data_IF_323297333968
#
_entry.id   IF_323297333968
#
_cell.length_a   1.000
_cell.length_b   1.000
_cell.length_c   1.000
_cell.angle_alpha   90.00
_cell.angle_beta   90.00
_cell.angle_gamma   90.00
#
_symmetry.space_group_name_H-M   'P 1'
#
loop_
_entity.id
_entity.type
_entity.pdbx_description
1 polymer ?
#
# COMPACT_ATOMS: atom_id res chain seq x y z
N UNK A 1 -1.97 46.06 9.50
CA UNK A 1 -2.53 45.55 7.82
C UNK A 1 -2.69 43.51 8.26
N UNK A 2 -3.77 43.14 8.50
CA UNK A 2 -3.78 41.79 9.05
C UNK A 2 -3.47 40.43 7.92
N UNK A 3 -2.94 40.13 8.70
CA UNK A 3 -2.95 38.18 7.76
C UNK A 3 -3.95 37.74 7.10
N UNK A 4 -3.82 37.96 5.72
CA UNK A 4 -5.48 36.98 5.06
C UNK A 4 -5.76 35.92 5.78
N UNK A 5 -6.61 36.02 6.11
CA UNK A 5 -7.90 34.64 6.96
C UNK A 5 -7.42 33.44 6.01
N UNK A 6 -6.95 32.65 6.35
CA UNK A 6 -6.26 31.08 5.82
C UNK A 6 -8.01 30.93 5.15
N UNK A 7 -8.19 30.94 4.29
CA UNK A 7 -9.75 30.61 3.58
C UNK A 7 -10.28 29.43 3.97
N UNK A 8 -9.69 28.26 3.58
CA UNK A 8 -9.12 26.91 3.77
C UNK A 8 -8.34 26.34 4.40
N UNK A 9 -9.06 25.16 4.28
CA UNK A 9 -8.26 23.97 5.14
C UNK A 9 -8.48 22.70 4.95
N UNK A 10 -6.90 22.29 4.32
CA UNK A 10 -7.52 21.28 3.10
C UNK A 10 -8.40 21.43 2.18
N UNK A 11 -9.35 20.45 1.71
CA UNK A 11 -10.32 21.10 0.34
C UNK A 11 -11.47 22.13 1.37
N UNK A 12 -11.76 22.25 2.39
CA UNK A 12 -12.95 22.55 3.29
C UNK A 12 -12.33 24.57 3.06
N UNK A 13 -13.52 25.17 2.69
CA UNK A 13 -13.78 26.72 3.36
C UNK A 13 -14.37 26.60 4.67
N UNK A 14 -12.99 27.65 5.50
CA UNK A 14 -13.40 27.47 7.04
C UNK A 14 -14.83 27.90 7.46
N UNK A 15 -15.44 28.46 6.28
CA UNK A 15 -16.59 28.76 6.48
C UNK A 15 -17.65 27.56 6.65
N UNK A 16 -17.30 26.54 5.84
CA UNK A 16 -18.16 25.43 5.51
C UNK A 16 -17.80 24.52 6.98
N UNK A 17 -16.62 24.50 7.30
CA UNK A 17 -16.15 23.59 8.90
C UNK A 17 -16.97 24.50 10.08
N UNK A 18 -16.66 25.68 10.03
CA UNK A 18 -17.62 26.10 11.50
C UNK A 18 -18.85 25.97 11.03
N UNK A 19 -19.31 25.62 9.93
CA UNK A 19 -21.14 25.56 9.69
C UNK A 19 -21.05 24.30 10.24
N UNK A 20 -20.79 23.20 10.20
CA UNK A 20 -20.49 21.54 10.42
C UNK A 20 -20.21 21.24 12.04
N UNK A 21 -19.05 21.86 12.64
CA UNK A 21 -19.01 21.60 13.74
C UNK A 21 -18.27 22.60 15.07
N UNK A 22 -18.23 23.50 14.20
CA UNK A 22 -17.88 25.17 14.89
C UNK A 22 -16.61 25.50 14.90
N UNK A 23 -16.00 26.56 15.52
CA UNK A 23 -14.40 26.94 15.64
C UNK A 23 -13.53 25.95 16.29
N UNK A 24 -14.11 25.09 17.11
CA UNK A 24 -12.80 24.13 17.43
C UNK A 24 -13.04 22.76 16.22
N UNK A 25 -13.87 22.41 15.47
CA UNK A 25 -13.36 21.50 14.55
C UNK A 25 -12.03 22.41 13.46
N UNK A 26 -12.17 23.73 13.20
CA UNK A 26 -11.25 24.21 12.66
C UNK A 26 -9.59 23.88 13.04
N UNK A 27 -9.77 24.37 14.71
CA UNK A 27 -8.63 23.83 15.49
C UNK A 27 -8.10 22.19 15.34
N UNK A 28 -9.15 21.66 15.07
CA UNK A 28 -8.85 19.74 14.56
C UNK A 28 -8.05 19.68 13.48
N UNK A 29 -8.53 20.40 12.60
CA UNK A 29 -8.56 20.18 11.08
C UNK A 29 -6.56 21.04 11.07
N UNK A 30 -6.25 21.82 12.04
CA UNK A 30 -5.14 22.28 11.60
C UNK A 30 -4.35 22.06 12.49
N UNK A 31 -4.32 21.05 13.59
CA UNK A 31 -3.41 20.20 14.27
C UNK A 31 -2.87 18.75 13.78
N UNK A 32 -4.23 18.12 12.76
CA UNK A 32 -4.26 17.29 11.85
C UNK A 32 -2.90 17.58 11.26
N UNK A 33 -2.57 18.53 10.45
CA UNK A 33 -1.75 18.75 9.48
C UNK A 33 -0.77 18.72 10.06
N UNK A 34 -0.32 18.50 11.17
CA UNK A 34 1.10 18.88 12.15
C UNK A 34 1.13 17.34 12.50
N UNK A 35 0.47 16.29 12.58
CA UNK A 35 0.26 14.73 13.60
C UNK A 35 0.10 13.97 13.23
N UNK A 36 0.04 13.53 12.02
CA UNK A 36 -0.43 12.16 11.23
C UNK A 36 0.63 10.68 11.54
N UNK A 37 1.63 11.05 12.09
CA UNK A 37 3.16 10.11 12.61
C UNK A 37 2.95 9.62 13.67
N UNK A 38 1.96 10.05 14.41
CA UNK A 38 2.08 9.16 15.75
C UNK A 38 1.91 8.21 16.02
N UNK A 39 1.32 6.84 15.25
CA UNK A 39 0.39 5.69 15.43
C UNK A 39 1.38 4.75 14.50
N UNK A 40 2.26 3.59 14.78
CA UNK A 40 3.40 3.05 14.14
C UNK A 40 2.64 2.04 13.70
N UNK A 41 1.78 1.01 14.48
CA UNK A 41 1.49 0.28 14.05
C UNK A 41 -0.42 0.00 13.50
N UNK A 42 -0.92 0.82 12.99
CA UNK A 42 -1.68 1.16 12.40
C UNK A 42 -1.45 1.56 10.91
N UNK A 43 -0.29 2.31 11.15
CA UNK A 43 0.45 2.98 9.76
C UNK A 43 0.89 1.47 8.76
N UNK A 44 1.14 0.44 9.27
CA UNK A 44 1.56 -0.80 8.04
C UNK A 44 0.16 -1.47 7.96
N UNK A 45 -0.70 -0.89 8.48
CA UNK A 45 -2.12 -1.46 7.94
C UNK A 45 -2.61 -0.66 6.82
N UNK A 46 -2.63 1.05 7.36
CA UNK A 46 -2.85 1.65 6.04
C UNK A 46 -2.08 1.49 5.29
N UNK A 47 -1.11 1.50 4.74
CA UNK A 47 -0.10 0.99 3.82
C UNK A 47 -0.46 0.04 3.07
N UNK A 48 -0.35 -1.41 3.41
CA UNK A 48 -1.01 -2.15 3.29
C UNK A 48 -2.32 -2.39 2.83
N UNK A 49 -2.98 -1.93 3.22
CA UNK A 49 -4.37 -1.81 2.67
C UNK A 49 -4.76 -1.17 0.79
N UNK A 50 -3.74 0.83 1.63
CA UNK A 50 -3.58 1.36 0.38
C UNK A 50 -2.78 1.18 -0.91
N UNK A 51 -1.88 -0.14 -0.67
CA UNK A 51 -1.52 -1.09 -2.00
C UNK A 51 -2.09 -1.77 -2.41
N UNK A 52 -2.92 -2.46 -1.70
CA UNK A 52 -4.05 -3.65 -2.72
C UNK A 52 -5.03 -2.76 -3.05
N UNK A 53 -5.21 -1.94 -2.60
CA UNK A 53 -6.35 -0.80 -2.77
C UNK A 53 -6.33 -0.42 -4.21
N UNK A 54 -5.10 0.45 -4.35
CA UNK A 54 -4.56 1.05 -5.29
C UNK A 54 -4.06 0.07 -6.37
N UNK A 55 -3.60 -1.04 -6.18
CA UNK A 55 -3.51 -2.24 -7.18
C UNK A 55 -4.58 -2.18 -8.16
N UNK A 56 -5.66 -2.44 -7.48
CA UNK A 56 -7.14 -2.98 -7.76
C UNK A 56 -7.80 -2.20 -8.18
N UNK A 57 -7.25 -0.74 -8.44
CA UNK A 57 -7.55 0.38 -9.53
C UNK A 57 -6.82 0.18 -10.34
N UNK A 58 -5.92 0.05 -10.53
CA UNK A 58 -4.46 -0.18 -11.25
C UNK A 58 -5.27 -1.32 -12.32
N UNK A 59 -5.41 -2.48 -11.81
CA UNK A 59 -5.39 -3.61 -12.60
C UNK A 59 -7.12 -3.76 -13.55
N UNK A 60 -7.79 -2.73 -12.69
CA UNK A 60 -9.43 -2.31 -13.42
C UNK A 60 -9.48 -1.06 -14.39
N UNK A 61 -8.40 -0.42 -14.16
CA UNK A 61 -7.92 0.24 -15.33
C UNK A 61 -7.39 -0.23 -16.28
N UNK A 62 -6.56 -1.28 -16.14
CA UNK A 62 -5.43 -1.90 -17.58
C UNK A 62 -6.67 -2.74 -18.26
N UNK A 63 -7.87 -2.99 -17.16
CA UNK A 63 -8.99 -3.92 -17.97
C UNK A 63 -9.89 -3.04 -18.90
N UNK A 64 -9.80 -2.33 -18.27
CA UNK A 64 -11.00 -1.48 -19.30
C UNK A 64 -9.84 -0.88 -20.50
N UNK A 65 -9.00 -0.29 -20.41
CA UNK A 65 -7.95 0.13 -21.61
C UNK A 65 -7.78 -1.14 -22.21
N UNK A 66 -7.83 -2.62 -21.97
CA UNK A 66 -7.47 -4.13 -22.81
C UNK A 66 -8.70 -4.19 -23.51
N UNK A 67 -10.25 -3.83 -23.15
CA UNK A 67 -11.62 -3.99 -23.70
C UNK A 67 -12.06 -2.99 -24.50
N UNK A 68 -10.85 -1.98 -24.96
CA UNK A 68 -10.47 -1.04 -26.01
C UNK A 68 -11.85 0.37 -25.39
N UNK A 69 -12.29 0.41 -24.22
CA UNK A 69 -12.89 1.65 -23.56
C UNK A 69 -12.25 2.74 -23.39
N UNK A 70 -12.16 3.38 -23.64
CA UNK A 70 -11.54 5.22 -23.16
C UNK A 70 -11.70 5.44 -21.52
N UNK A 71 -11.01 5.48 -20.85
CA UNK A 71 -10.72 6.60 -19.58
C UNK A 71 -10.31 7.75 -19.87
N UNK A 72 -11.79 8.80 -19.90
CA UNK A 72 -11.64 10.07 -20.26
C UNK A 72 -11.05 10.71 -18.49
N UNK A 73 -10.34 11.77 -19.05
CA UNK A 73 -9.28 12.13 -17.72
C UNK A 73 -8.44 11.34 -16.47
N UNK A 74 -7.30 10.80 -17.51
CA UNK A 74 -6.78 9.41 -16.20
C UNK A 74 -6.48 10.35 -15.13
N UNK A 75 -6.09 11.35 -15.58
CA UNK A 75 -5.19 12.05 -14.11
C UNK A 75 -6.03 12.29 -12.77
N UNK A 76 -7.18 12.66 -13.14
CA UNK A 76 -8.32 12.51 -12.47
C UNK A 76 -8.54 11.34 -10.98
N UNK A 77 -7.96 10.06 -11.61
CA UNK A 77 -7.45 9.10 -10.65
C UNK A 77 -6.40 9.34 -9.51
N UNK A 78 -6.56 9.29 -8.20
CA UNK A 78 -5.97 9.41 -7.18
C UNK A 78 -6.40 8.83 -5.77
N UNK A 79 -5.30 8.42 -5.27
CA UNK A 79 -5.06 8.13 -4.26
C UNK A 79 -4.54 9.32 -2.88
N UNK A 80 -5.11 9.22 -1.79
CA UNK A 80 -3.94 10.01 -0.70
C UNK A 80 -4.39 9.17 0.62
N UNK A 81 -3.42 9.03 1.40
CA UNK A 81 -3.15 8.04 2.29
C UNK A 81 -3.54 8.73 3.87
N UNK A 82 -3.23 10.20 3.47
CA UNK A 82 -3.55 11.34 4.91
C UNK A 82 -4.43 12.14 4.46
N UNK A 83 -5.79 12.31 3.72
CA UNK A 83 -6.95 12.73 3.60
C UNK A 83 -6.82 14.10 4.40
N UNK A 84 -6.57 14.87 4.63
CA UNK A 84 -7.14 16.06 4.91
C UNK A 84 -8.49 16.37 5.29
N UNK A 85 -8.92 15.04 6.06
CA UNK A 85 -10.25 15.12 6.26
C UNK A 85 -10.68 14.73 7.62
N UNK A 86 -12.19 14.67 8.05
CA UNK A 86 -11.99 14.00 9.60
C UNK A 86 -12.10 12.02 9.42
N UNK A 87 -12.71 11.69 8.55
CA UNK A 87 -12.46 10.32 8.29
C UNK A 87 -10.70 10.06 7.29
N UNK A 88 -10.17 9.28 7.82
CA UNK A 88 -8.59 9.97 7.92
C UNK A 88 -7.33 8.94 7.18
N UNK A 89 -8.07 7.82 7.27
CA UNK A 89 -7.16 6.51 7.49
C UNK A 89 -6.82 6.35 5.54
N UNK A 90 -7.36 6.57 5.00
CA UNK A 90 -7.75 6.88 3.10
C UNK A 90 -8.48 7.53 2.54
N UNK A 91 -7.66 7.93 1.57
CA UNK A 91 -8.83 8.51 0.49
C UNK A 91 -8.46 7.86 -0.81
N UNK A 92 -9.75 7.66 -1.74
CA UNK A 92 -9.42 7.13 -3.18
C UNK A 92 -10.58 7.36 -4.34
N UNK A 93 -9.87 8.33 -5.38
CA UNK A 93 -10.60 8.74 -6.29
C UNK A 93 -10.58 7.90 -7.31
N UNK A 94 -11.31 6.75 -7.58
CA UNK A 94 -11.58 5.54 -8.33
C UNK A 94 -12.54 5.56 -9.60
N UNK A 95 -12.07 4.53 -10.41
CA UNK A 95 -12.38 4.51 -11.29
C UNK A 95 -14.53 4.55 -11.37
N UNK A 96 -14.85 3.62 -10.60
CA UNK A 96 -16.36 3.25 -9.92
C UNK A 96 -16.95 4.32 -9.21
N UNK A 97 -16.11 4.57 -8.27
CA UNK A 97 -16.43 4.86 -6.98
C UNK A 97 -15.02 5.93 -6.25
N UNK A 98 -16.09 6.97 -5.69
CA UNK A 98 -14.84 8.31 -4.89
C UNK A 98 -15.23 7.79 -3.17
N UNK A 99 -14.52 7.65 -2.87
CA UNK A 99 -14.89 7.25 -0.98
C UNK A 99 -13.43 7.77 0.24
N UNK A 100 -13.85 7.42 1.16
CA UNK A 100 -13.12 7.88 2.20
C UNK A 100 -13.02 6.22 3.20
N UNK A 101 -11.92 6.52 3.46
CA UNK A 101 -11.94 5.00 4.46
C UNK A 101 -11.36 5.22 6.08
N UNK A 102 -11.96 4.74 6.92
CA UNK A 102 -11.65 4.75 8.43
C UNK A 102 -11.25 3.01 8.54
N UNK A 103 -9.78 2.77 8.84
CA UNK A 103 -8.93 1.65 8.87
C UNK A 103 -8.79 1.52 10.11
N UNK A 104 -9.30 0.30 10.52
CA UNK A 104 -8.45 0.26 12.27
C UNK A 104 -8.39 -1.90 12.21
N UNK A 105 -7.34 -1.67 12.52
CA UNK A 105 -6.73 -3.06 12.82
C UNK A 105 -7.37 -3.26 14.46
N UNK A 106 -7.48 -2.92 15.35
CA UNK A 106 -7.90 -2.80 16.71
C UNK A 106 -9.16 -2.61 17.13
N UNK A 107 -9.33 -2.02 18.33
CA UNK A 107 -10.39 -1.82 18.84
C UNK A 107 -11.39 -0.28 17.58
N UNK A 108 -12.63 -0.69 17.78
CA UNK A 108 -13.78 0.13 16.94
C UNK A 108 -14.68 0.63 17.83
N UNK A 109 -14.05 2.16 18.25
CA UNK A 109 -15.29 3.13 18.63
C UNK A 109 -16.41 3.61 17.57
N UNK A 110 -17.56 2.55 17.45
CA UNK A 110 -18.33 2.80 16.60
C UNK A 110 -19.02 4.47 16.70
N UNK A 111 -19.19 4.91 18.16
CA UNK A 111 -19.58 6.41 18.26
C UNK A 111 -18.77 7.10 17.62
N UNK A 112 -17.52 7.04 18.13
CA UNK A 112 -16.35 8.56 17.38
C UNK A 112 -16.83 8.48 16.24
N UNK A 113 -16.46 7.20 15.41
CA UNK A 113 -16.52 7.26 14.23
C UNK A 113 -17.46 7.43 13.55
N UNK A 114 -18.79 7.41 13.65
CA UNK A 114 -19.86 7.65 13.27
C UNK A 114 -20.48 9.63 13.17
N UNK A 115 -19.97 9.61 14.75
CA UNK A 115 -19.67 11.56 14.58
C UNK A 115 -18.93 11.71 13.70
N UNK A 116 -17.88 11.31 13.46
CA UNK A 116 -16.59 12.38 12.11
C UNK A 116 -17.68 11.42 10.80
N UNK A 117 -17.87 11.10 10.83
CA UNK A 117 -18.50 10.34 9.43
C UNK A 117 -19.81 11.63 8.99
N UNK A 118 -20.25 11.62 10.06
CA UNK A 118 -21.85 12.52 10.00
C UNK A 118 -20.97 13.80 9.75
N UNK A 119 -20.19 14.55 10.47
CA UNK A 119 -19.72 15.58 10.12
C UNK A 119 -18.90 15.81 9.02
N UNK A 120 -18.33 14.73 8.31
CA UNK A 120 -17.60 15.06 7.19
C UNK A 120 -18.23 15.07 6.05
N UNK A 121 -19.72 14.29 6.62
CA UNK A 121 -21.01 14.06 5.47
C UNK A 121 -21.15 15.56 5.16
N UNK A 122 -21.61 16.18 6.12
CA UNK A 122 -22.40 17.26 6.09
C UNK A 122 -21.13 18.24 5.48
N UNK A 123 -20.40 18.57 5.25
CA UNK A 123 -19.11 19.21 5.05
C UNK A 123 -19.09 18.94 3.37
N UNK A 124 -18.98 17.27 2.89
CA UNK A 124 -18.98 17.01 2.05
C UNK A 124 -20.47 17.23 0.68
N UNK A 125 -21.33 17.23 1.51
CA UNK A 125 -22.90 17.59 1.07
C UNK A 125 -22.95 18.97 0.59
N UNK A 126 -22.42 19.93 1.19
CA UNK A 126 -22.18 21.08 1.57
C UNK A 126 -21.88 21.78 0.53
N UNK A 127 -20.61 20.85 -0.07
CA UNK A 127 -19.72 21.24 -1.39
C UNK A 127 -20.18 20.85 -2.96
N UNK A 128 -21.03 19.75 -2.86
CA UNK A 128 -22.04 19.23 -3.55
C UNK A 128 -20.90 17.98 -3.83
N UNK A 129 -20.11 17.01 -2.84
CA UNK A 129 -19.00 16.18 -3.42
C UNK A 129 -19.92 15.17 -3.25
N UNK A 130 -19.58 13.97 -3.98
CA UNK A 130 -20.66 12.33 -4.09
C UNK A 130 -19.56 11.48 -3.56
N UNK A 131 -19.35 11.32 -2.39
CA UNK A 131 -18.28 10.56 -1.59
C UNK A 131 -18.88 9.32 -0.73
N UNK A 132 -18.64 8.41 -1.27
CA UNK A 132 -18.62 7.08 -0.20
C UNK A 132 -17.99 7.25 1.59
N UNK A 133 -18.22 6.04 2.57
CA UNK A 133 -17.61 6.32 3.51
C UNK A 133 -17.49 4.92 3.23
N UNK A 134 -16.17 3.95 4.19
CA UNK A 134 -15.85 2.80 3.97
C UNK A 134 -15.19 2.41 5.53
N UNK A 135 -15.63 1.59 6.31
CA UNK A 135 -15.21 0.73 7.70
C UNK A 135 -14.21 0.15 7.17
N UNK A 136 -12.91 -0.36 7.33
CA UNK A 136 -12.11 -1.31 6.88
C UNK A 136 -11.56 -1.62 8.29
N UNK A 137 -12.28 -3.16 8.78
CA UNK A 137 -11.42 -3.47 9.86
C UNK A 137 -10.38 -5.06 9.18
N UNK A 138 -9.62 -5.29 10.44
CA UNK A 138 -8.85 -6.55 10.36
C UNK A 138 -9.57 -7.19 11.20
N UNK A 139 -10.31 -7.28 11.89
CA UNK A 139 -11.27 -8.44 12.78
C UNK A 139 -12.24 -8.71 12.29
N UNK A 140 -11.95 -10.24 11.73
CA UNK A 140 -13.78 -10.78 11.07
C UNK A 140 -14.93 -10.83 12.43
N UNK A 141 -14.13 -11.30 13.55
CA UNK A 141 -15.17 -11.19 14.78
C UNK A 141 -16.01 -9.54 15.36
N UNK A 142 -15.73 -8.90 14.74
CA UNK A 142 -16.40 -7.53 14.73
C UNK A 142 -17.30 -7.15 13.48
N UNK A 143 -17.26 -7.50 12.38
CA UNK A 143 -17.67 -7.52 11.12
C UNK A 143 -19.08 -7.06 11.53
N UNK A 144 -19.91 -7.98 12.16
CA UNK A 144 -21.23 -8.49 12.62
C UNK A 144 -21.53 -7.39 13.58
N UNK A 145 -20.97 -7.21 14.10
CA UNK A 145 -20.99 -5.80 15.26
C UNK A 145 -21.56 -4.56 14.52
N UNK A 146 -20.47 -4.59 13.77
CA UNK A 146 -20.02 -3.14 13.38
C UNK A 146 -21.21 -3.39 12.13
N UNK A 147 -21.74 -3.94 11.38
CA UNK A 147 -22.81 -4.03 10.44
C UNK A 147 -24.31 -3.76 11.07
N UNK A 148 -24.47 -4.61 12.32
CA UNK A 148 -25.46 -4.29 12.98
C UNK A 148 -25.80 -2.48 13.54
N UNK A 149 -24.53 -2.22 13.57
CA UNK A 149 -24.85 -1.19 14.19
C UNK A 149 -24.64 -0.02 13.44
N UNK A 150 -24.29 0.34 12.02
CA UNK A 150 -24.84 0.86 10.69
C UNK A 150 -26.43 1.13 10.67
N UNK A 151 -26.74 -0.73 10.90
CA UNK A 151 -28.06 -0.71 10.42
C UNK A 151 -28.97 0.22 11.52
N UNK A 152 -28.45 -0.31 12.79
CA UNK A 152 -29.27 0.27 13.58
C UNK A 152 -29.46 1.92 13.31
N UNK A 153 -28.49 2.81 13.25
CA UNK A 153 -28.04 4.55 13.04
C UNK A 153 -28.36 4.79 11.52
N UNK A 154 -29.00 3.75 10.65
CA UNK A 154 -29.59 3.90 9.31
C UNK A 154 -28.56 4.83 8.76
N UNK A 155 -27.61 4.41 8.36
CA UNK A 155 -26.66 4.89 7.39
C UNK A 155 -26.67 3.87 6.31
N UNK A 156 -27.00 4.40 5.23
CA UNK A 156 -26.82 3.79 4.29
C UNK A 156 -25.46 3.93 3.02
N UNK A 157 -25.21 5.07 3.41
CA UNK A 157 -24.14 5.44 2.67
C UNK A 157 -22.47 5.27 3.37
N UNK A 158 -22.32 3.87 4.23
CA UNK A 158 -21.26 3.62 4.88
C UNK A 158 -20.98 1.98 4.47
N UNK A 159 -20.23 1.73 3.88
CA UNK A 159 -19.49 0.21 3.78
C UNK A 159 -19.03 -0.54 4.59
N UNK A 160 -19.00 -1.86 4.25
CA UNK A 160 -17.82 -2.51 5.69
C UNK A 160 -17.37 -3.52 5.02
N UNK A 161 -16.48 -3.39 5.05
CA UNK A 161 -15.00 -4.36 4.43
C UNK A 161 -13.94 -4.53 5.61
N UNK A 162 -13.78 -6.42 5.68
CA UNK A 162 -12.44 -6.79 6.09
C UNK A 162 -11.22 -7.19 5.25
N UNK A 163 -10.33 -6.52 5.78
CA UNK A 163 -8.87 -6.60 5.24
C UNK A 163 -8.31 -7.39 5.89
N UNK A 164 -7.38 -8.20 5.68
CA UNK A 164 -6.16 -8.69 6.57
C UNK A 164 -4.88 -8.55 6.22
N UNK A 165 -4.31 -7.80 7.11
CA UNK A 165 -2.88 -7.44 6.89
C UNK A 165 -1.77 -8.56 7.24
N UNK A 166 -0.62 -9.23 6.23
CA UNK A 166 0.75 -10.15 6.65
C UNK A 166 1.65 -9.14 6.44
N UNK A 167 2.94 -9.70 6.83
CA UNK A 167 3.59 -9.14 6.75
C UNK A 167 4.52 -10.17 5.22
N UNK A 168 3.73 -11.30 5.26
CA UNK A 168 4.49 -12.10 4.60
C UNK A 168 3.26 -11.96 3.36
N UNK A 169 4.08 -12.30 1.79
CA UNK A 169 2.81 -11.71 0.72
C UNK A 169 2.10 -12.70 0.53
N UNK A 170 2.68 -13.71 0.68
CA UNK A 170 1.94 -15.44 0.46
C UNK A 170 0.69 -15.76 1.34
N UNK A 171 0.59 -15.23 2.37
CA UNK A 171 -0.45 -15.20 3.46
C UNK A 171 -1.53 -14.08 3.35
N UNK A 172 -1.12 -12.71 2.91
CA UNK A 172 -1.89 -11.68 2.47
C UNK A 172 -2.62 -11.63 1.14
N UNK A 173 -1.93 -12.61 0.51
CA UNK A 173 -3.01 -13.26 -1.12
C UNK A 173 -3.70 -14.44 -0.29
N UNK A 174 -3.42 -15.02 0.46
CA UNK A 174 -4.31 -16.31 1.00
C UNK A 174 -5.51 -15.81 1.72
N UNK A 175 -5.35 -14.47 2.20
CA UNK A 175 -6.24 -14.10 3.11
C UNK A 175 -7.12 -12.96 2.26
N UNK A 176 -6.97 -12.76 1.42
CA UNK A 176 -7.64 -11.58 0.39
C UNK A 176 -7.73 -12.00 -1.03
N UNK A 177 -9.23 -12.66 -0.94
CA UNK A 177 -9.68 -13.32 -2.25
C UNK A 177 -9.62 -12.25 -3.30
N UNK A 178 -9.27 -12.41 -4.09
CA UNK A 178 -9.37 -11.96 -5.67
C UNK A 178 -7.58 -10.96 -5.95
N UNK A 179 -6.75 -11.14 -4.69
CA UNK A 179 -5.84 -10.21 -5.20
C UNK A 179 -4.15 -10.72 -5.74
N UNK A 180 -4.94 -12.26 -5.72
CA UNK A 180 -3.65 -12.76 -6.75
C UNK A 180 -3.91 -12.90 -8.34
N UNK A 181 -5.28 -12.78 -8.86
CA UNK A 181 -6.13 -12.42 -10.42
C UNK A 181 -5.65 -10.74 -10.23
N UNK A 182 -5.52 -10.23 -9.41
CA UNK A 182 -5.20 -8.51 -9.73
C UNK A 182 -3.87 -8.37 -9.86
N UNK A 183 -2.89 -9.22 -9.20
CA UNK A 183 -1.64 -8.61 -9.24
C UNK A 183 -0.97 -8.81 -10.52
N UNK A 184 -1.45 -10.63 -10.60
CA UNK A 184 -1.19 -11.15 -12.17
C UNK A 184 -1.74 -9.81 -13.05
N UNK A 185 -2.77 -9.45 -13.43
CA UNK A 185 -3.64 -8.42 -14.31
C UNK A 185 -2.41 -7.36 -14.54
N UNK A 186 -1.53 -6.99 -13.56
CA UNK A 186 -0.47 -5.86 -13.70
C UNK A 186 0.61 -6.47 -14.21
N UNK A 187 1.18 -7.27 -13.32
CA UNK A 187 2.38 -7.86 -13.91
C UNK A 187 2.32 -8.86 -15.48
N UNK A 188 1.20 -9.01 -15.39
CA UNK A 188 1.09 -10.12 -16.69
C UNK A 188 1.87 -11.70 -16.39
N UNK A 189 1.75 -11.97 -14.75
CA UNK A 189 2.45 -13.02 -14.86
C UNK A 189 1.61 -13.57 -13.43
N UNK A 190 1.53 -15.17 -13.62
CA UNK A 190 0.83 -16.11 -12.54
C UNK A 190 1.91 -16.41 -11.54
N UNK A 191 3.21 -16.34 -11.65
CA UNK A 191 4.08 -16.18 -11.07
C UNK A 191 4.24 -15.42 -9.69
N UNK A 192 4.30 -16.33 -8.72
CA UNK A 192 4.09 -15.27 -7.36
C UNK A 192 5.31 -14.27 -6.81
N UNK A 193 6.64 -15.39 -7.46
CA UNK A 193 8.06 -14.32 -7.30
C UNK A 193 7.79 -12.73 -8.06
N UNK A 194 7.17 -13.33 -9.12
CA UNK A 194 6.96 -11.67 -9.85
C UNK A 194 5.81 -10.88 -9.23
N UNK A 195 4.82 -11.09 -8.73
CA UNK A 195 3.76 -10.60 -7.95
C UNK A 195 4.24 -10.21 -7.01
N UNK A 196 4.90 -10.60 -6.01
CA UNK A 196 5.28 -10.27 -4.51
C UNK A 196 6.37 -8.69 -4.56
N UNK A 197 7.22 -8.94 -5.72
CA UNK A 197 8.35 -7.97 -6.66
C UNK A 197 6.95 -6.92 -6.76
N UNK A 198 6.35 -7.01 -7.34
CA UNK A 198 5.29 -6.09 -7.67
C UNK A 198 5.33 -4.84 -6.62
N UNK A 199 4.38 -5.84 -5.62
CA UNK A 199 3.58 -5.49 -4.60
C UNK A 199 4.66 -4.45 -3.45
N UNK A 200 5.87 -4.99 -3.80
CA UNK A 200 6.84 -4.38 -2.79
C UNK A 200 7.44 -3.24 -3.21
N UNK A 201 7.67 -3.09 -4.65
CA UNK A 201 7.43 -1.78 -5.68
C UNK A 201 6.44 -0.66 -5.38
N UNK A 202 5.16 -1.27 -5.11
CA UNK A 202 4.23 -0.49 -4.65
C UNK A 202 4.09 -0.01 -3.30
N UNK A 203 4.62 -0.98 -2.58
CA UNK A 203 4.61 -0.04 -0.89
C UNK A 203 5.68 0.38 -0.44
N UNK A 204 7.07 0.26 -1.39
CA UNK A 204 7.92 1.22 -0.87
C UNK A 204 7.33 2.20 -1.63
N UNK A 205 6.99 2.45 -3.03
CA UNK A 205 6.59 4.06 -3.46
C UNK A 205 5.19 4.68 -2.50
N UNK A 206 4.30 4.24 -2.26
CA UNK A 206 3.15 4.17 -1.57
C UNK A 206 3.39 4.64 0.00
N UNK A 207 4.60 4.20 0.83
CA UNK A 207 5.55 4.50 1.93
C UNK A 207 5.85 6.17 1.91
N UNK A 208 6.53 6.04 0.86
CA UNK A 208 7.27 7.58 0.57
C UNK A 208 6.16 8.68 -0.01
N UNK A 209 5.06 7.99 -0.56
CA UNK A 209 3.60 9.26 -0.55
C UNK A 209 3.23 10.12 0.49
N UNK A 210 3.02 11.04 0.62
CA UNK A 210 2.80 12.06 1.59
C UNK A 210 1.90 12.91 1.31
N UNK A 211 1.38 12.78 -0.06
CA UNK A 211 0.53 13.97 -0.47
C UNK A 211 -0.47 13.25 -1.26
N UNK A 212 -1.42 13.72 -1.71
CA UNK A 212 -2.20 13.13 -3.01
C UNK A 212 -1.51 12.76 -4.32
N UNK A 213 -1.62 11.17 -4.79
CA UNK A 213 -0.98 10.95 -5.64
C UNK A 213 -1.63 10.14 -6.58
N UNK A 214 -1.29 11.01 -8.28
CA UNK A 214 -2.37 9.63 -9.15
C UNK A 214 -1.93 8.74 -9.46
N UNK A 215 -2.80 8.41 -9.60
CA UNK A 215 -2.09 6.38 -10.26
C UNK A 215 -1.45 6.37 -11.58
N UNK A 216 -1.40 7.21 -12.60
CA UNK A 216 -0.41 7.92 -13.26
C UNK A 216 1.05 8.14 -12.97
N UNK A 217 0.77 9.08 -12.12
CA UNK A 217 2.45 9.44 -11.29
C UNK A 217 2.92 8.15 -10.72
N UNK A 218 2.45 7.81 -10.18
CA UNK A 218 2.37 6.55 -9.05
C UNK A 218 2.68 5.39 -10.02
N UNK A 219 2.66 4.98 -10.99
CA UNK A 219 3.15 4.26 -11.71
C UNK A 219 4.24 4.47 -12.56
N UNK A 220 4.32 5.66 -12.95
CA UNK A 220 5.22 6.15 -13.25
C UNK A 220 6.42 5.94 -12.18
N UNK A 221 6.33 6.47 -11.17
CA UNK A 221 7.45 5.96 -10.14
C UNK A 221 7.89 4.65 -9.85
N UNK A 222 7.09 4.08 -9.54
CA UNK A 222 7.49 2.13 -9.49
C UNK A 222 7.82 2.14 -10.93
N UNK A 223 7.79 2.81 -11.93
CA UNK A 223 8.15 1.96 -13.21
C UNK A 223 9.76 2.38 -13.39
N UNK A 224 10.21 3.43 -12.43
CA UNK A 224 11.44 3.86 -12.69
C UNK A 224 12.61 2.83 -12.15
N UNK A 225 12.09 1.89 -11.21
CA UNK A 225 12.72 0.81 -10.23
C UNK A 225 12.56 -0.25 -11.24
N UNK A 226 11.53 -0.43 -12.35
CA UNK A 226 11.11 -1.64 -13.38
C UNK A 226 11.96 -2.39 -13.32
N UNK A 227 13.63 -2.25 -13.25
CA UNK A 227 14.73 -3.28 -13.54
C UNK A 227 14.99 -3.96 -11.74
N UNK A 228 14.51 -3.56 -10.86
CA UNK A 228 14.79 -3.48 -9.41
C UNK A 228 13.61 -4.76 -8.98
N UNK A 229 12.56 -4.72 -9.10
CA UNK A 229 11.21 -5.01 -8.84
C UNK A 229 10.28 -5.71 -9.89
N UNK A 230 10.49 -5.65 -11.08
CA UNK A 230 9.84 -6.32 -11.91
C UNK A 230 11.40 -7.62 -12.95
N UNK A 231 10.47 -8.62 -12.55
CA UNK A 231 11.25 -10.05 -13.25
C UNK A 231 11.47 -9.56 -15.10
N UNK A 232 12.43 -9.92 -15.32
CA UNK A 232 12.84 -10.11 -17.20
C UNK A 232 11.74 -10.79 -17.22
N UNK A 233 11.45 -10.39 -18.76
CA UNK A 233 10.67 -11.36 -19.28
C UNK A 233 11.19 -12.87 -19.59
N UNK A 234 12.30 -12.60 -19.79
CA UNK A 234 13.30 -14.28 -19.93
C UNK A 234 14.32 -13.71 -18.62
N UNK A 235 13.75 -15.44 -17.78
CA UNK A 235 14.68 -15.06 -16.79
C UNK A 235 16.25 -15.78 -16.88
N UNK A 236 17.30 -15.15 -16.72
CA UNK A 236 18.55 -15.82 -16.95
C UNK A 236 18.72 -17.22 -16.63
N UNK A 237 18.92 -18.68 -16.66
CA UNK A 237 18.39 -19.75 -15.70
C UNK A 237 19.69 -19.81 -14.96
N UNK A 238 21.18 -19.16 -14.95
CA UNK A 238 21.96 -18.69 -13.70
C UNK A 238 21.09 -18.40 -12.34
N UNK A 239 19.76 -17.73 -12.29
CA UNK A 239 19.49 -17.03 -11.08
C UNK A 239 18.39 -18.03 -10.79
N UNK A 240 17.57 -18.75 -10.92
CA UNK A 240 16.94 -20.14 -10.86
C UNK A 240 18.18 -20.98 -9.92
N UNK A 241 19.21 -21.22 -10.37
CA UNK A 241 20.10 -22.37 -10.15
C UNK A 241 20.87 -21.64 -9.00
N UNK A 242 20.89 -20.03 -8.81
CA UNK A 242 21.22 -19.49 -7.41
C UNK A 242 20.10 -19.47 -6.47
N UNK A 243 18.97 -19.72 -6.61
CA UNK A 243 18.02 -19.67 -5.81
C UNK A 243 17.89 -21.05 -5.31
N UNK A 244 17.70 -22.00 -6.23
CA UNK A 244 18.46 -23.85 -5.48
C UNK A 244 19.45 -23.40 -4.55
N UNK A 245 20.44 -23.20 -5.06
CA UNK A 245 21.76 -23.11 -4.15
C UNK A 245 21.58 -22.75 -2.65
N UNK A 246 20.72 -21.33 -2.81
CA UNK A 246 20.53 -20.35 -1.36
C UNK A 246 19.63 -22.09 -0.48
N UNK A 247 18.29 -22.35 -1.42
CA UNK A 247 17.78 -23.32 -1.01
C UNK A 247 18.67 -24.70 0.34
N UNK A 248 18.97 -25.04 -0.72
CA UNK A 248 20.50 -25.96 -0.34
C UNK A 248 21.31 -25.68 0.98
N UNK A 249 21.86 -24.46 0.39
CA UNK A 249 23.64 -24.27 1.24
C UNK A 249 22.62 -23.69 2.97
N UNK A 250 21.63 -23.12 3.00
CA UNK A 250 21.56 -22.37 3.91
C UNK A 250 19.76 -22.82 4.90
N UNK A 251 19.78 -23.48 6.18
CA UNK A 251 18.74 -23.98 6.53
C UNK A 251 18.07 -22.94 7.41
N UNK A 252 18.06 -22.02 7.72
CA UNK A 252 17.96 -20.81 8.67
C UNK A 252 17.99 -19.46 8.06
N UNK A 253 17.87 -19.53 6.69
CA UNK A 253 17.52 -18.33 5.50
C UNK A 253 17.04 -18.78 4.62
N UNK A 254 15.93 -17.29 3.52
CA UNK A 254 15.75 -18.26 2.57
C UNK A 254 15.69 -16.86 1.35
N UNK A 255 16.32 -17.29 0.13
CA UNK A 255 16.92 -16.59 -0.71
C UNK A 255 16.09 -16.40 -1.73
N UNK A 256 15.64 -15.13 -1.99
CA UNK A 256 15.00 -14.87 -2.90
C UNK A 256 15.58 -14.20 -4.75
N UNK A 257 15.31 -14.23 -5.80
CA UNK A 257 15.34 -13.05 -6.61
C UNK A 257 14.53 -12.15 -7.18
N UNK A 258 14.31 -10.85 -7.09
CA UNK A 258 13.22 -10.03 -6.97
C UNK A 258 13.97 -9.14 -8.30
N UNK A 259 13.69 -9.00 -9.18
CA UNK A 259 14.31 -8.18 -10.49
C UNK A 259 15.97 -8.88 -10.87
N UNK A 260 16.55 -7.63 -10.59
CA UNK A 260 17.75 -7.76 -10.46
C UNK A 260 18.23 -7.62 -8.92
N UNK A 261 17.62 -7.78 -7.39
CA UNK A 261 17.79 -8.24 -6.53
C UNK A 261 17.81 -9.81 -5.83
N UNK A 262 18.88 -9.23 -4.76
CA UNK A 262 18.69 -10.24 -4.46
C UNK A 262 18.26 -10.50 -3.09
N UNK A 263 16.96 -10.63 -2.16
CA UNK A 263 16.70 -10.80 -1.15
C UNK A 263 17.06 -12.07 -0.29
N UNK A 264 17.59 -11.56 1.15
CA UNK A 264 17.74 -12.70 1.79
C UNK A 264 17.44 -12.32 3.61
N UNK A 265 16.64 -13.21 3.60
CA UNK A 265 15.66 -13.41 4.66
C UNK A 265 16.15 -14.26 5.99
N UNK A 266 16.86 -13.80 7.21
CA UNK A 266 17.05 -15.12 8.33
C UNK A 266 17.34 -14.32 9.46
N UNK A 267 17.41 -14.90 10.92
CA UNK A 267 17.40 -14.68 12.33
C UNK A 267 17.22 -13.04 12.39
N UNK A 268 16.03 -13.09 11.52
CA UNK A 268 14.70 -11.80 12.47
C UNK A 268 15.38 -10.94 11.80
N UNK A 269 15.80 -10.64 10.11
CA UNK A 269 16.25 -9.78 9.71
C UNK A 269 16.01 -9.73 8.07
N UNK A 270 16.10 -9.02 7.57
CA UNK A 270 15.65 -9.04 6.12
C UNK A 270 16.89 -7.91 5.37
N UNK A 271 17.63 -8.59 4.26
CA UNK A 271 18.94 -7.60 3.42
C UNK A 271 18.45 -8.15 2.08
N UNK A 272 18.83 -7.32 1.67
CA UNK A 272 18.10 -6.58 -0.03
C UNK A 272 20.09 -6.17 -1.04
N UNK A 273 20.34 -7.12 -1.69
CA UNK A 273 21.78 -6.31 -2.74
C UNK A 273 21.00 -6.46 -3.69
N UNK A 274 21.93 -5.49 -4.73
CA UNK A 274 21.74 -5.10 -6.21
C UNK A 274 22.54 -6.71 -6.65
N UNK A 275 22.26 -7.92 -7.67
CA UNK A 275 23.22 -7.95 -8.24
C UNK A 275 23.60 -7.96 -9.47
N UNK A 276 25.02 -7.32 -9.34
CA UNK A 276 25.79 -7.07 -10.25
C UNK A 276 26.48 -7.45 -11.34
N UNK A 277 26.77 -8.81 -11.60
CA UNK A 277 26.62 -9.71 -12.57
C UNK A 277 26.04 -11.05 -12.63
N UNK A 278 26.39 -11.46 -13.47
CA UNK A 278 25.96 -13.12 -13.75
C UNK A 278 26.98 -14.13 -12.86
N UNK A 279 28.05 -13.37 -13.85
CA UNK A 279 29.94 -13.90 -12.94
C UNK A 279 29.73 -13.90 -11.34
N UNK A 280 29.21 -12.80 -11.05
CA UNK A 280 29.16 -12.52 -9.40
C UNK A 280 28.16 -14.07 -9.25
N UNK A 281 27.40 -14.42 -9.98
CA UNK A 281 26.35 -15.04 -9.45
C UNK A 281 26.63 -16.76 -9.39
N UNK A 282 27.55 -16.93 -9.97
CA UNK A 282 28.29 -18.01 -10.62
C UNK A 282 29.46 -18.19 -9.30
N UNK A 283 29.79 -17.38 -9.08
CA UNK A 283 30.76 -17.11 -7.79
C UNK A 283 29.84 -17.28 -6.59
N UNK A 284 28.87 -17.08 -6.13
CA UNK A 284 28.25 -17.14 -5.10
C UNK A 284 27.53 -18.80 -5.38
N UNK A 285 26.97 -19.30 -6.86
CA UNK A 285 26.44 -20.61 -6.53
C UNK A 285 27.38 -21.58 -5.68
N UNK A 286 28.88 -21.64 -6.62
CA UNK A 286 29.82 -22.16 -5.92
C UNK A 286 30.35 -22.18 -4.61
N UNK A 287 30.22 -20.89 -3.98
CA UNK A 287 30.59 -20.87 -2.31
C UNK A 287 29.44 -21.44 -1.82
N UNK A 288 28.53 -21.32 -2.10
CA UNK A 288 27.36 -21.86 -1.54
C UNK A 288 27.08 -23.00 -1.96
N UNK A 289 28.37 -24.12 -2.27
CA UNK A 289 28.65 -25.48 -2.13
C UNK A 289 28.98 -26.02 -0.71
N UNK A 290 29.19 -25.21 0.56
CA UNK A 290 29.38 -25.12 1.44
C UNK A 290 27.93 -24.88 2.15
N UNK A 291 27.60 -25.14 4.02
CA UNK A 291 26.77 -24.19 4.77
C UNK A 291 26.96 -23.22 5.18
N UNK A 292 25.63 -22.38 4.98
CA UNK A 292 26.22 -21.05 5.73
C UNK A 292 25.08 -20.07 6.72
N UNK A 293 25.25 -20.22 7.94
CA UNK A 293 24.54 -19.34 8.15
C UNK A 293 24.22 -17.73 7.67
N UNK A 294 22.85 -17.41 8.05
CA UNK A 294 22.41 -15.77 7.60
C UNK A 294 23.53 -14.85 7.94
N UNK A 295 24.40 -14.90 8.86
CA UNK A 295 25.36 -13.70 8.80
C UNK A 295 26.44 -13.56 8.51
N UNK A 296 26.91 -15.07 8.32
CA UNK A 296 27.76 -15.36 7.23
C UNK A 296 28.03 -15.04 5.97
N UNK A 297 26.58 -15.51 5.29
CA UNK A 297 26.40 -15.24 3.67
C UNK A 297 25.98 -13.75 3.56
N UNK A 298 25.67 -12.76 4.72
CA UNK A 298 25.44 -10.99 4.75
C UNK A 298 26.95 -10.85 4.42
N UNK A 299 27.79 -11.30 5.32
CA UNK A 299 28.93 -10.82 5.62
C UNK A 299 30.01 -11.44 4.30
N UNK A 300 30.03 -12.43 3.52
CA UNK A 300 30.36 -12.58 2.20
C UNK A 300 30.05 -12.09 1.38
N UNK A 301 28.35 -11.80 1.45
CA UNK A 301 28.32 -11.19 0.03
C UNK A 301 28.80 -9.50 0.16
N UNK A 302 29.02 -9.15 1.10
CA UNK A 302 29.27 -7.58 1.34
C UNK A 302 31.15 -7.55 0.89
N UNK A 303 31.58 -8.33 1.48
CA UNK A 303 33.33 -8.98 1.56
C UNK A 303 33.38 -9.21 0.04
N UNK A 304 32.32 -9.68 -1.01
CA UNK A 304 32.62 -9.88 -2.52
C UNK A 304 32.13 -8.80 -3.40
N UNK A 305 31.64 -7.86 -2.86
CA UNK A 305 31.18 -6.23 -3.12
C UNK A 305 29.96 -6.44 -3.86
N UNK A 306 29.00 -7.02 -3.56
CA UNK A 306 27.46 -7.08 -3.46
C UNK A 306 26.84 -5.47 -2.84
N UNK A 307 26.78 -4.48 -3.24
CA UNK A 307 25.64 -3.56 -3.32
C UNK A 307 24.84 -3.30 -1.98
N UNK A 308 24.62 -3.18 -1.05
CA UNK A 308 23.34 -2.88 -0.30
C UNK A 308 21.90 -2.08 -1.08
N UNK A 309 20.86 -2.94 -1.53
CA UNK A 309 20.27 -2.04 -1.91
C UNK A 309 19.82 -0.81 -1.38
N UNK A 310 20.00 0.57 -1.39
CA UNK A 310 19.69 1.72 -0.90
C UNK A 310 17.89 1.63 -1.04
N UNK A 311 17.44 0.79 -0.44
CA UNK A 311 15.59 1.21 -0.16
C UNK A 311 15.54 2.37 0.76
#
# INVERSE_FOLDING_TARGET
>A
MGKPAVSHVGDYPVGVIIAAGGEGLVDTFRKKIAGADANKDGRDFEISYGVCRTVTEVATMMKILRDGQELVDLDKYSFWDRPLSLVDDYYLNGVHEHFYAQLKRGSFDWKEVNDDINLQRHMDQALGFDVRYRCVIGDTSRENSLKSSIESDRIDDVDTEVFHTSTEFFELLDWNEGLFATFATITGSNRLVDQETAYESFHYQYWKTHYEETFVGYMAHCSRRKKHYIPRLERPPVLDALEVALEEACANCTGRIVGDMLRIQGAGGLRTYLIPSDSAIDSLIKMLEDDFEFLELVTKLEEDGWQRAAL
#
